data_IF_667184079203
#
_entry.id   IF_667184079203
#
_cell.length_a   1.000
_cell.length_b   1.000
_cell.length_c   1.000
_cell.angle_alpha   90.00
_cell.angle_beta   90.00
_cell.angle_gamma   90.00
#
_symmetry.space_group_name_H-M   'P 1'
#
loop_
_entity.id
_entity.type
_entity.pdbx_description
1 polymer ?
#
# COMPACT_ATOMS: atom_id res chain seq x y z
N UNK A 1 -5.55 3.37 -10.94
CA UNK A 1 -6.25 2.33 -10.08
C UNK A 1 -7.31 3.18 -9.32
N UNK A 2 -8.17 2.24 -9.16
CA UNK A 2 -9.38 1.90 -8.50
C UNK A 2 -9.40 2.11 -7.12
N UNK A 3 -8.23 1.71 -6.44
CA UNK A 3 -8.19 1.69 -5.11
C UNK A 3 -6.65 1.54 -4.97
N UNK A 4 -6.41 1.92 -3.47
CA UNK A 4 -4.88 1.71 -3.36
C UNK A 4 -4.45 0.08 -3.32
N UNK A 5 -3.31 -0.03 -3.89
CA UNK A 5 -2.46 -1.39 -3.90
C UNK A 5 -2.23 -2.11 -2.51
N UNK A 6 -1.50 -1.08 -2.20
CA UNK A 6 -1.24 -2.02 -0.28
C UNK A 6 -2.33 -1.02 0.58
N UNK A 7 -1.98 -1.34 1.78
CA UNK A 7 -2.33 -0.59 2.71
C UNK A 7 -1.76 0.75 3.03
N UNK A 8 -0.59 0.99 3.17
CA UNK A 8 0.42 1.76 3.15
C UNK A 8 0.32 2.91 2.00
N UNK A 9 -0.19 3.77 2.13
CA UNK A 9 -0.04 5.25 1.23
C UNK A 9 0.80 6.66 2.01
N UNK A 10 2.06 6.91 0.99
CA UNK A 10 3.05 8.02 1.65
C UNK A 10 4.34 7.12 1.70
N UNK A 11 4.95 8.02 1.78
CA UNK A 11 6.69 7.49 0.96
C UNK A 11 7.14 6.53 1.55
N UNK A 12 7.49 7.19 3.11
CA UNK A 12 8.04 6.17 4.31
C UNK A 12 7.12 4.88 4.94
N UNK A 13 6.34 5.52 4.72
CA UNK A 13 5.37 4.20 5.04
C UNK A 13 5.06 2.98 3.88
N UNK A 14 4.77 3.92 2.78
CA UNK A 14 5.05 2.52 1.33
C UNK A 14 6.18 1.67 1.46
N UNK A 15 7.70 2.66 2.03
CA UNK A 15 9.03 1.97 1.78
C UNK A 15 8.98 0.80 3.37
N UNK A 16 8.39 0.96 4.50
CA UNK A 16 8.04 0.14 5.29
C UNK A 16 6.80 -0.91 5.05
N UNK A 17 6.22 -0.72 3.95
CA UNK A 17 4.96 -2.14 3.56
C UNK A 17 6.92 -2.93 2.97
N UNK A 18 6.77 -2.13 2.02
CA UNK A 18 8.00 -3.65 0.94
C UNK A 18 8.67 -4.19 2.05
N UNK A 19 9.70 -3.32 3.64
CA UNK A 19 10.16 -4.39 4.56
C UNK A 19 9.16 -5.05 4.75
N UNK A 20 7.73 -5.08 5.36
CA UNK A 20 6.87 -5.58 6.60
C UNK A 20 6.51 -6.80 5.06
N UNK A 21 6.70 -6.81 3.62
CA UNK A 21 6.75 -7.59 2.49
C UNK A 21 7.22 -8.57 2.42
N UNK A 22 8.97 -8.11 2.92
CA UNK A 22 9.79 -9.18 2.75
C UNK A 22 10.17 -10.23 4.39
N UNK A 23 9.60 -9.10 5.32
CA UNK A 23 9.35 -10.34 6.21
C UNK A 23 8.10 -11.55 6.50
N UNK A 24 7.81 -11.26 5.33
CA UNK A 24 6.25 -11.94 5.30
C UNK A 24 5.18 -11.52 5.95
N UNK A 25 4.91 -10.32 6.01
CA UNK A 25 3.95 -9.31 6.49
C UNK A 25 3.28 -9.17 5.49
N UNK A 26 2.49 -9.21 4.53
CA UNK A 26 2.08 -8.65 3.33
C UNK A 26 0.50 -8.48 3.36
N UNK A 27 -0.24 -7.60 2.78
CA UNK A 27 -1.56 -7.54 2.14
C UNK A 27 -1.68 -8.73 0.47
N UNK A 28 -2.60 -9.53 1.06
CA UNK A 28 -2.69 -10.15 -0.11
C UNK A 28 -2.84 -9.97 -1.63
N UNK A 29 -3.72 -9.10 -1.55
CA UNK A 29 -3.69 -8.28 -2.60
C UNK A 29 -2.60 -7.95 -3.25
N UNK A 30 -1.94 -7.09 -2.79
CA UNK A 30 -0.29 -6.55 -2.74
C UNK A 30 0.94 -8.01 -3.24
N UNK A 31 0.72 -8.73 -2.59
CA UNK A 31 1.60 -10.29 -2.67
C UNK A 31 1.26 -10.95 -3.85
N UNK A 32 -0.46 -11.14 -4.45
CA UNK A 32 -0.68 -11.60 -5.56
C UNK A 32 -0.49 -11.00 -6.51
N UNK A 33 -0.44 -9.65 -6.58
CA UNK A 33 -0.03 -8.61 -7.86
C UNK A 33 1.39 -8.75 -8.03
N UNK A 34 2.57 -9.00 -6.80
CA UNK A 34 3.94 -8.70 -6.53
C UNK A 34 4.42 -10.27 -8.05
N UNK A 35 3.88 -11.12 -6.71
CA UNK A 35 4.11 -12.33 -6.99
C UNK A 35 3.93 -12.42 -9.10
N UNK A 36 2.91 -12.30 -9.30
CA UNK A 36 2.25 -12.57 -11.09
C UNK A 36 2.84 -11.74 -11.74
N UNK A 37 3.21 -10.43 -11.79
CA UNK A 37 4.31 -9.72 -12.59
C UNK A 37 5.13 -9.76 -12.49
N UNK A 38 6.05 -10.33 -11.27
CA UNK A 38 7.46 -10.76 -11.03
C UNK A 38 7.82 -12.01 -12.12
N UNK A 39 5.95 -12.82 -11.97
CA UNK A 39 6.67 -14.34 -12.77
C UNK A 39 6.52 -13.99 -13.86
N UNK A 40 5.67 -13.41 -14.72
CA UNK A 40 5.75 -12.68 -16.16
C UNK A 40 7.13 -12.10 -16.72
N UNK A 41 7.87 -11.40 -15.44
CA UNK A 41 9.02 -10.87 -16.00
C UNK A 41 10.31 -11.83 -15.56
N UNK A 42 10.11 -12.72 -15.18
CA UNK A 42 11.34 -13.78 -15.27
C UNK A 42 11.26 -14.92 -16.04
N UNK A 43 9.62 -15.24 -16.36
CA UNK A 43 9.13 -16.13 -17.59
C UNK A 43 9.60 -15.62 -18.82
N UNK A 44 9.66 -14.17 -19.32
CA UNK A 44 10.22 -13.60 -20.35
C UNK A 44 11.43 -13.60 -20.67
N UNK A 45 11.86 -12.92 -19.63
CA UNK A 45 13.76 -12.89 -19.52
C UNK A 45 14.42 -14.44 -19.69
N UNK A 46 13.84 -15.33 -18.65
CA UNK A 46 14.57 -16.99 -19.04
C UNK A 46 14.04 -18.00 -20.11
N UNK A 47 13.10 -17.58 -20.78
CA UNK A 47 12.40 -17.94 -21.95
C UNK A 47 11.76 -19.15 -21.15
N UNK A 48 11.17 -19.44 -19.54
CA UNK A 48 10.84 -20.44 -18.92
C UNK A 48 9.08 -20.42 -18.78
N UNK A 49 8.69 -21.37 -18.23
CA UNK A 49 7.11 -21.65 -17.95
C UNK A 49 6.75 -20.54 -17.36
N UNK A 50 5.43 -20.10 -16.94
CA UNK A 50 5.10 -19.24 -15.56
C UNK A 50 4.98 -19.78 -14.61
N UNK A 51 4.30 -21.25 -14.96
CA UNK A 51 4.20 -21.75 -13.42
C UNK A 51 6.28 -22.68 -12.82
N UNK A 52 7.41 -22.44 -13.98
CA UNK A 52 8.46 -22.34 -13.02
C UNK A 52 8.72 -21.39 -12.57
N UNK A 53 8.31 -19.86 -13.54
CA UNK A 53 8.60 -18.71 -13.11
C UNK A 53 8.29 -18.09 -11.89
N UNK A 54 6.96 -18.62 -11.53
CA UNK A 54 6.06 -18.29 -10.37
C UNK A 54 6.82 -19.20 -8.82
N UNK A 55 7.04 -20.56 -9.66
CA UNK A 55 7.76 -21.20 -8.20
C UNK A 55 9.03 -20.57 -7.89
N UNK A 56 10.00 -20.27 -8.93
CA UNK A 56 11.01 -19.23 -8.16
C UNK A 56 10.78 -18.26 -7.31
N UNK A 57 10.09 -17.19 -8.11
CA UNK A 57 10.17 -15.68 -7.19
C UNK A 57 9.28 -16.32 -6.05
N UNK A 58 8.45 -17.26 -5.31
CA UNK A 58 7.79 -17.48 -4.52
C UNK A 58 8.85 -18.21 -3.99
N UNK A 59 9.69 -19.12 -3.95
CA UNK A 59 10.80 -19.67 -3.22
C UNK A 59 12.05 -18.40 -2.70
N UNK A 60 12.37 -17.42 -3.53
CA UNK A 60 12.90 -16.34 -4.12
C UNK A 60 12.54 -15.42 -2.26
N UNK A 61 11.37 -14.91 -2.71
CA UNK A 61 10.86 -14.06 -1.65
C UNK A 61 10.79 -15.24 0.24
N UNK A 62 10.30 -16.34 -0.02
CA UNK A 62 10.33 -16.78 0.97
C UNK A 62 12.00 -17.52 2.22
N UNK A 63 12.61 -17.46 0.87
CA UNK A 63 13.91 -17.81 1.43
C UNK A 63 14.89 -16.92 1.94
N UNK A 64 14.18 -15.37 1.87
CA UNK A 64 15.16 -14.25 2.05
C UNK A 64 16.12 -13.90 1.02
N UNK A 65 16.19 -14.49 -0.02
CA UNK A 65 17.13 -13.81 -1.26
C UNK A 65 16.28 -12.81 -1.98
N UNK A 66 14.89 -12.57 -1.94
CA UNK A 66 14.71 -11.26 -2.56
C UNK A 66 14.98 -9.94 -1.51
N UNK A 67 14.78 -10.11 -0.13
CA UNK A 67 14.66 -8.77 0.98
C UNK A 67 16.72 -8.95 0.89
N UNK A 68 16.84 -9.87 0.83
CA UNK A 68 18.80 -9.42 0.87
C UNK A 68 19.42 -8.75 -0.49
N UNK A 69 18.69 -9.03 -1.79
CA UNK A 69 18.38 -8.06 -2.96
C UNK A 69 18.20 -6.76 -2.98
N UNK A 70 16.95 -6.78 -2.07
CA UNK A 70 16.35 -5.69 -1.58
C UNK A 70 17.31 -4.55 -1.03
N UNK A 71 18.31 -5.17 0.09
CA UNK A 71 19.33 -4.66 0.49
C UNK A 71 20.25 -4.12 0.35
N UNK A 72 20.53 -5.01 -0.68
CA UNK A 72 21.85 -4.50 -1.49
C UNK A 72 21.57 -3.53 -2.37
N UNK A 73 20.39 -3.40 -3.01
CA UNK A 73 20.11 -2.25 -4.19
C UNK A 73 19.46 -1.23 -3.19
N UNK A 74 19.07 -1.01 -2.37
CA UNK A 74 18.90 0.58 -1.36
C UNK A 74 20.49 0.98 -1.01
N UNK A 75 21.77 -0.15 -0.72
CA UNK A 75 22.81 0.28 0.15
C UNK A 75 23.48 0.90 -1.51
N UNK A 76 23.57 0.50 -2.89
CA UNK A 76 23.89 0.05 -3.85
C UNK A 76 23.72 2.16 -4.46
N UNK A 77 22.20 2.45 -3.88
CA UNK A 77 21.74 3.72 -4.70
C UNK A 77 22.20 4.96 -2.88
N UNK A 78 22.85 4.47 -2.26
CA UNK A 78 23.09 5.40 -0.92
C UNK A 78 22.15 5.50 -0.34
N UNK A 79 21.16 4.83 -0.02
CA UNK A 79 19.98 4.51 0.79
C UNK A 79 20.23 3.55 1.96
N UNK A 80 19.82 4.12 3.09
CA UNK A 80 19.71 3.79 5.16
C UNK A 80 18.80 3.29 4.99
N UNK A 81 18.15 2.11 5.53
CA UNK A 81 16.65 2.03 5.61
C UNK A 81 16.76 1.98 7.37
N UNK A 82 17.54 2.14 7.89
CA UNK A 82 17.58 2.53 9.30
C UNK A 82 17.35 3.80 9.65
N UNK A 83 17.14 4.86 8.13
CA UNK A 83 17.43 6.25 8.64
C UNK A 83 15.86 6.38 8.51
N UNK A 84 14.62 5.45 7.95
CA UNK A 84 13.68 5.16 7.76
C UNK A 84 12.78 5.82 9.27
N UNK A 85 13.03 6.17 9.93
CA UNK A 85 11.89 6.74 11.12
C UNK A 85 10.77 7.28 10.70
N UNK A 86 9.52 6.96 10.77
CA UNK A 86 8.32 7.91 11.04
C UNK A 86 7.99 8.22 12.32
N UNK A 87 8.20 9.70 12.61
CA UNK A 87 7.92 10.55 13.41
C UNK A 87 6.71 11.35 13.35
N UNK A 88 5.89 11.08 12.59
CA UNK A 88 4.47 11.91 12.30
C UNK A 88 3.66 11.75 13.72
N UNK A 89 3.18 12.65 14.04
CA UNK A 89 1.52 12.35 14.85
C UNK A 89 0.55 11.75 14.12
N UNK A 90 0.03 11.13 14.88
CA UNK A 90 -1.14 9.84 14.48
C UNK A 90 -2.21 10.45 14.92
N UNK A 91 -3.45 10.04 13.70
CA UNK A 91 -4.71 10.19 14.14
C UNK A 91 -5.23 9.05 13.56
N UNK A 92 -6.19 8.44 14.75
CA UNK A 92 -6.68 7.38 14.21
C UNK A 92 -8.34 7.50 14.07
N UNK A 93 -8.79 7.16 12.58
CA UNK A 93 -9.90 7.43 12.14
C UNK A 93 -10.71 5.91 12.23
N UNK A 94 -12.06 6.64 12.69
CA UNK A 94 -12.78 5.09 13.07
C UNK A 94 -14.43 5.54 12.47
N UNK A 95 -14.82 4.25 12.10
CA UNK A 95 -15.97 4.48 11.11
C UNK A 95 -16.71 4.69 11.80
N UNK A 96 -18.04 5.61 11.74
CA UNK A 96 -19.21 5.91 11.67
C UNK A 96 -19.96 5.43 11.42
N UNK A 97 -20.07 4.11 10.44
CA UNK A 97 -20.90 3.48 10.13
C UNK A 97 -20.81 1.91 10.29
N UNK A 98 -21.63 0.64 9.75
CA UNK A 98 -21.39 -0.66 9.71
C UNK A 98 -21.88 -1.47 8.37
N UNK A 99 -20.81 -2.11 7.82
CA UNK A 99 -21.25 -2.89 6.42
C UNK A 99 -20.35 -3.10 6.08
N UNK A 100 -19.94 -3.22 4.87
CA UNK A 100 -19.06 -3.90 4.43
C UNK A 100 -17.71 -2.48 3.32
N UNK A 101 -16.51 -3.01 3.15
CA UNK A 101 -15.78 -1.76 2.55
C UNK A 101 -16.22 -2.43 1.08
N UNK A 102 -16.63 -1.56 0.28
CA UNK A 102 -16.77 -2.04 -1.37
C UNK A 102 -16.19 -1.35 -2.13
N UNK A 103 -15.57 -0.24 -2.07
CA UNK A 103 -14.65 0.85 -2.76
C UNK A 103 -13.54 1.98 -1.65
N UNK A 104 -12.46 1.75 -2.11
CA UNK A 104 -11.95 2.75 -1.17
C UNK A 104 -11.06 3.48 -2.89
N UNK A 105 -11.69 4.84 -2.77
CA UNK A 105 -10.84 5.63 -3.81
C UNK A 105 -9.42 6.02 -3.57
N UNK A 106 -8.68 5.76 -4.47
CA UNK A 106 -7.43 5.43 -4.05
C UNK A 106 -6.73 7.22 -4.63
N UNK A 107 -8.19 7.96 -5.59
CA UNK A 107 -7.23 9.42 -5.80
C UNK A 107 -7.69 10.17 -4.62
N UNK A 108 -8.86 9.96 -3.70
CA UNK A 108 -9.50 10.76 -2.68
C UNK A 108 -8.16 10.64 -1.66
N UNK A 109 -7.74 9.11 -1.54
CA UNK A 109 -6.51 9.08 -0.38
C UNK A 109 -5.08 9.71 -0.86
N UNK A 110 -4.95 9.37 -2.52
CA UNK A 110 -3.69 10.19 -2.76
C UNK A 110 -3.98 12.11 -2.52
N UNK A 111 -4.94 12.30 -2.97
CA UNK A 111 -5.13 13.93 -2.94
C UNK A 111 -5.23 14.45 -1.14
N UNK A 112 -5.71 14.08 -0.17
CA UNK A 112 -5.68 13.73 1.46
C UNK A 112 -3.62 13.67 1.80
N UNK A 113 -3.33 12.56 1.47
CA UNK A 113 -1.60 12.42 1.23
C UNK A 113 -1.05 13.58 0.78
N UNK A 114 -1.22 13.72 -0.02
CA UNK A 114 -0.69 14.90 -1.40
C UNK A 114 -0.44 16.52 -0.36
N UNK A 115 -1.78 16.65 0.28
CA UNK A 115 -1.99 17.74 0.94
C UNK A 115 -1.83 18.01 2.61
N UNK A 116 -1.02 16.55 3.06
CA UNK A 116 -0.53 16.56 4.62
C UNK A 116 0.79 16.52 4.25
N UNK A 117 1.31 17.04 2.93
CA UNK A 117 2.69 17.09 2.68
C UNK A 117 3.50 16.04 1.93
N UNK A 118 3.30 15.12 1.75
CA UNK A 118 3.54 13.92 0.90
C UNK A 118 3.98 14.21 -0.54
N UNK A 119 3.52 15.13 -1.18
CA UNK A 119 3.59 15.84 -1.61
C UNK A 119 4.41 17.50 -2.72
N UNK A 120 4.82 17.55 -4.04
CA UNK A 120 5.37 19.42 -3.75
C UNK A 120 4.19 19.36 -4.97
N UNK A 121 3.98 21.37 -4.95
CA UNK A 121 2.82 22.06 -6.36
C UNK A 121 4.30 22.07 -6.42
N UNK A 122 5.50 23.10 -6.22
CA UNK A 122 6.56 23.45 -6.98
C UNK A 122 7.60 22.58 -7.03
N UNK A 123 8.84 23.33 -7.58
CA UNK A 123 9.97 22.14 -7.39
C UNK A 123 10.45 22.55 -6.05
N UNK A 124 10.52 23.67 -5.72
CA UNK A 124 11.29 24.33 -4.66
C UNK A 124 10.84 23.40 -3.03
N UNK A 125 9.66 23.08 -3.51
CA UNK A 125 8.51 22.74 -1.72
C UNK A 125 9.68 21.25 -1.37
N UNK A 126 9.64 21.07 -0.46
CA UNK A 126 9.99 20.18 0.74
C UNK A 126 9.17 19.01 0.23
N UNK A 127 9.24 18.09 0.43
CA UNK A 127 8.51 16.68 0.63
C UNK A 127 8.90 16.20 2.09
N UNK A 128 7.03 16.09 2.78
CA UNK A 128 7.43 15.74 4.00
C UNK A 128 7.34 13.82 3.80
N UNK A 129 8.20 12.95 4.34
CA UNK A 129 8.50 11.57 3.61
C UNK A 129 7.66 11.30 4.70
N UNK A 130 7.56 11.87 6.04
CA UNK A 130 7.10 11.19 7.19
C UNK A 130 5.61 11.01 7.12
N UNK A 131 4.81 11.80 6.62
CA UNK A 131 3.03 11.62 6.45
C UNK A 131 2.88 10.76 5.65
N UNK A 132 1.36 10.21 5.71
CA UNK A 132 0.53 9.64 4.75
C UNK A 132 -0.68 8.62 5.71
N UNK A 133 -0.69 7.91 5.41
CA UNK A 133 -2.01 6.98 5.77
C UNK A 133 -1.49 5.72 5.80
N UNK A 134 -2.49 4.92 6.64
CA UNK A 134 -2.38 3.43 6.68
C UNK A 134 -3.83 2.73 7.05
N UNK A 135 -4.19 2.06 5.78
CA UNK A 135 -5.83 1.62 5.58
C UNK A 135 -5.92 0.16 6.61
N UNK A 136 -6.50 -0.11 7.87
CA UNK A 136 -6.54 -0.98 8.38
C UNK A 136 -7.91 -1.93 7.96
N UNK A 137 -8.62 -1.41 7.52
CA UNK A 137 -9.75 -2.15 6.58
C UNK A 137 -10.05 -1.87 4.98
N UNK A 138 -8.80 -3.43 4.63
CA UNK A 138 -8.86 -2.75 3.32
C UNK A 138 -10.32 -3.37 2.68
N UNK A 139 -10.01 -3.55 0.89
CA UNK A 139 -11.31 -3.65 0.24
C UNK A 139 -12.23 -4.90 0.44
N UNK A 140 -13.37 -4.98 0.82
CA UNK A 140 -13.99 -6.69 1.20
C UNK A 140 -14.10 -6.62 2.81
N UNK A 141 -13.78 -5.94 3.36
CA UNK A 141 -13.64 -6.04 4.95
C UNK A 141 -15.22 -5.45 5.34
N UNK A 142 -15.34 -6.61 6.38
CA UNK A 142 -16.59 -5.96 7.46
C UNK A 142 -16.25 -5.10 8.41
N UNK A 143 -17.16 -4.03 8.98
CA UNK A 143 -16.97 -2.80 9.71
C UNK A 143 -17.95 -3.14 10.43
N UNK A 144 -17.39 -2.49 11.56
CA UNK A 144 -18.70 -2.22 12.43
C UNK A 144 -18.80 -0.48 12.87
N UNK A 145 -19.58 -0.08 13.70
CA UNK A 145 -19.52 1.66 13.56
C UNK A 145 -18.82 1.74 14.93
N UNK A 146 -17.21 2.42 15.25
CA UNK A 146 -16.50 2.34 16.30
C UNK A 146 -14.95 1.63 15.75
N UNK A 147 -15.21 0.68 14.81
CA UNK A 147 -13.65 0.11 14.02
C UNK A 147 -13.16 0.84 13.19
N UNK A 148 -11.84 0.67 13.65
CA UNK A 148 -10.66 1.82 13.36
C UNK A 148 -10.52 1.24 11.56
N UNK A 149 -10.59 2.71 10.53
CA UNK A 149 -10.77 2.29 9.48
C UNK A 149 -9.20 2.40 8.90
N UNK A 150 -8.58 3.60 9.87
CA UNK A 150 -7.02 3.83 9.27
C UNK A 150 -6.34 4.79 10.46
N UNK A 151 -5.25 4.90 10.34
CA UNK A 151 -4.49 5.95 10.25
C UNK A 151 -3.75 6.83 10.01
N UNK A 152 -3.73 8.29 10.20
CA UNK A 152 -3.51 9.35 9.38
C UNK A 152 -2.60 9.63 9.86
N UNK A 153 -1.21 9.66 9.52
CA UNK A 153 0.01 10.13 9.77
C UNK A 153 0.40 12.25 8.96
N UNK A 154 0.76 12.95 10.24
CA UNK A 154 1.06 14.37 9.59
C UNK A 154 1.61 15.00 10.68
N UNK A 155 2.49 15.79 10.30
CA UNK A 155 3.56 16.69 10.72
C UNK A 155 2.40 18.02 10.72
N UNK A 156 1.80 18.42 9.74
CA UNK A 156 0.75 19.87 9.94
C UNK A 156 -0.88 19.23 9.53
N UNK A 157 -1.08 19.31 10.70
CA UNK A 157 -2.79 19.39 10.70
C UNK A 157 -3.53 19.83 9.28
N UNK A 158 -4.42 19.46 8.71
CA UNK A 158 -5.19 19.92 7.95
C UNK A 158 -6.93 19.94 8.12
N UNK A 159 -7.68 21.11 7.39
CA UNK A 159 -9.20 21.24 8.15
C UNK A 159 -9.19 19.57 7.88
N UNK A 160 -10.42 18.54 8.13
CA UNK A 160 -11.18 17.51 7.53
C UNK A 160 -10.60 16.32 7.38
N UNK A 161 -9.41 16.41 7.65
CA UNK A 161 -8.58 15.48 7.10
C UNK A 161 -9.01 13.90 7.82
N UNK A 162 -9.84 13.80 8.87
CA UNK A 162 -10.93 12.58 9.04
C UNK A 162 -11.97 12.27 8.40
N UNK A 163 -12.53 13.37 7.75
CA UNK A 163 -13.72 13.33 6.68
C UNK A 163 -13.51 13.16 5.99
N UNK A 164 -12.24 13.74 5.44
CA UNK A 164 -11.98 13.37 3.73
C UNK A 164 -11.15 12.11 3.65
N UNK A 165 -10.72 11.14 4.82
CA UNK A 165 -10.44 9.85 4.68
C UNK A 165 -11.55 9.09 4.66
N UNK A 166 -12.71 9.45 5.67
CA UNK A 166 -13.66 8.32 5.63
C UNK A 166 -14.61 8.43 4.53
N UNK A 167 -14.77 10.15 3.36
CA UNK A 167 -15.36 9.67 2.53
C UNK A 167 -15.04 8.91 1.32
N UNK A 168 -13.10 8.66 1.45
CA UNK A 168 -13.12 7.50 0.26
C UNK A 168 -13.23 6.34 0.52
N UNK A 169 -14.01 5.87 1.82
CA UNK A 169 -14.41 4.49 1.77
C UNK A 169 -16.00 4.90 1.42
N UNK A 170 -16.02 3.12 0.51
CA UNK A 170 -18.03 2.98 0.43
C UNK A 170 -18.29 2.43 0.89
N UNK A 171 -18.44 2.37 2.14
CA UNK A 171 -19.14 1.26 2.98
C UNK A 171 -20.81 0.85 2.98
N UNK A 172 -21.35 -0.31 2.77
CA UNK A 172 -22.84 -0.25 2.46
C UNK A 172 -22.76 -1.43 2.86
N UNK A 173 -24.75 -1.53 3.24
CA UNK A 173 -25.04 -2.87 4.11
C UNK A 173 -24.88 -4.41 3.32
N UNK A 174 -24.30 -4.53 2.01
CA UNK A 174 -24.17 -5.68 1.29
C UNK A 174 -22.76 -5.40 0.90
N UNK A 175 -22.39 -6.97 1.21
CA UNK A 175 -20.66 -7.16 0.22
C UNK A 175 -21.20 -7.54 -0.80
N UNK A 176 -20.46 -6.82 -2.00
CA UNK A 176 -20.15 -6.83 -3.16
C UNK A 176 -18.70 -7.37 -3.39
N UNK A 177 -19.05 -8.01 -4.17
CA UNK A 177 -17.72 -9.62 -4.98
C UNK A 177 -16.50 -7.94 -5.44
N UNK A 178 -15.44 -8.21 -4.45
CA UNK A 178 -14.27 -8.02 -5.19
C UNK A 178 -13.55 -8.44 -6.32
N UNK A 179 -13.35 -7.28 -7.01
CA UNK A 179 -13.32 -8.09 -8.42
C UNK A 179 -11.40 -8.82 -8.26
N UNK A 180 -11.37 -9.40 -9.00
CA UNK A 180 -9.94 -9.61 -9.26
C UNK A 180 -8.64 -8.49 -9.64
N UNK A 181 -7.59 -8.82 -9.06
CA UNK A 181 -6.60 -7.65 -8.94
C UNK A 181 -5.81 -8.24 -10.76
N UNK A 182 -6.16 -9.36 -10.87
CA UNK A 182 -5.63 -9.81 -12.86
C UNK A 182 -6.63 -10.06 -13.55
N UNK A 183 -7.15 -9.00 -14.30
CA UNK A 183 -8.14 -9.16 -14.81
C UNK A 183 -8.20 -10.33 -16.46
N UNK A 184 -7.12 -9.86 -16.98
CA UNK A 184 -6.18 -10.46 -18.11
C UNK A 184 -5.04 -10.51 -18.13
N UNK A 185 -4.82 -11.40 -18.68
CA UNK A 185 -3.18 -11.79 -19.32
C UNK A 185 -3.27 -11.99 -21.01
N UNK A 186 -2.63 -10.65 -21.53
CA UNK A 186 -2.47 -11.04 -23.09
C UNK A 186 -1.44 -11.17 -23.62
N UNK A 187 -1.25 -12.08 -24.12
CA UNK A 187 -0.26 -13.12 -24.91
C UNK A 187 0.05 -12.74 -26.50
#
# INVERSE_FOLDING_TARGET
MSTPLGRNVGNALEVKEVIDFFNLKYDKRLYELSVYISSLMISTAKKISFRKAKSLVINLIESGHAKNKFYEWIKSQHGDINKIKNKAKKYVVVSDKSGYVNNINAEMIASLVFDLGAGRVKKTDKIDYSTGVIIEKPLGSKVHKGDILGVIYYNKKIENMDERFKESFKIDKKKKKVSKIIIKTIS
#
